data_IF_133035144728
#
_entry.id   IF_133035144728
#
_cell.length_a   1.000
_cell.length_b   1.000
_cell.length_c   1.000
_cell.angle_alpha   90.00
_cell.angle_beta   90.00
_cell.angle_gamma   90.00
#
_symmetry.space_group_name_H-M   'P 1'
#
loop_
_entity.id
_entity.type
_entity.pdbx_description
1 polymer ?
#
# COMPACT_ATOMS: atom_id res chain seq x y z
N UNK A 1 -10.30 -8.74 16.06
CA UNK A 1 -10.83 -9.24 14.34
C UNK A 1 -10.05 -9.34 13.35
N UNK A 2 -10.04 -10.46 12.73
CA UNK A 2 -8.66 -10.74 11.49
C UNK A 2 -9.44 -10.20 10.79
N UNK A 3 -8.93 -9.38 9.68
CA UNK A 3 -9.10 -8.85 8.34
C UNK A 3 -9.53 -9.71 7.39
N UNK A 4 -10.24 -9.97 6.22
CA UNK A 4 -10.93 -10.42 4.96
C UNK A 4 -11.51 -9.90 4.05
N UNK A 5 -10.81 -10.59 2.84
CA UNK A 5 -11.64 -9.80 1.70
C UNK A 5 -11.18 -10.89 0.60
N UNK A 6 -11.33 -10.29 -0.64
CA UNK A 6 -10.73 -11.11 -2.07
C UNK A 6 -9.57 -11.12 -1.78
N UNK A 7 -9.12 -12.09 -2.99
CA UNK A 7 -8.21 -12.96 -3.16
C UNK A 7 -7.97 -13.31 -4.97
N UNK A 8 -6.97 -13.24 -5.45
CA UNK A 8 -6.58 -13.93 -6.38
C UNK A 8 -5.32 -14.58 -6.29
N UNK A 9 -5.62 -15.61 -6.71
CA UNK A 9 -4.52 -17.14 -6.61
C UNK A 9 -3.27 -16.47 -7.87
N UNK A 10 -2.09 -17.26 -7.33
CA UNK A 10 -1.13 -17.20 -8.64
C UNK A 10 -1.46 -17.35 -9.74
N UNK A 11 -1.17 -16.87 -10.99
CA UNK A 11 -1.61 -16.84 -12.47
C UNK A 11 -0.74 -17.94 -12.77
N UNK A 12 0.27 -18.25 -12.84
CA UNK A 12 0.99 -19.32 -12.86
C UNK A 12 0.10 -20.69 -11.91
N UNK A 13 -0.46 -20.89 -11.53
CA UNK A 13 -0.88 -22.28 -10.65
C UNK A 13 -0.42 -23.15 -9.79
N UNK A 14 1.17 -22.10 -9.72
CA UNK A 14 2.01 -22.32 -8.59
C UNK A 14 1.58 -22.05 -6.81
N UNK A 15 2.72 -22.72 -6.72
CA UNK A 15 2.27 -22.11 -4.98
C UNK A 15 2.67 -20.56 -5.08
N UNK A 16 2.47 -20.00 -4.15
CA UNK A 16 2.82 -18.28 -4.54
C UNK A 16 4.25 -17.84 -4.28
N UNK A 17 5.12 -17.34 -4.25
CA UNK A 17 6.82 -16.84 -4.62
C UNK A 17 5.94 -15.68 -3.85
N UNK A 18 5.14 -14.84 -3.93
CA UNK A 18 5.10 -13.48 -3.13
C UNK A 18 3.99 -12.63 -3.06
N UNK A 19 3.75 -12.22 -2.39
CA UNK A 19 2.30 -11.44 -1.39
C UNK A 19 2.07 -10.09 -1.85
N UNK A 20 1.13 -9.47 -2.72
CA UNK A 20 0.85 -7.91 -2.81
C UNK A 20 -0.48 -8.07 -2.06
N UNK A 21 -0.08 -7.11 -1.59
CA UNK A 21 -1.54 -6.91 -0.72
C UNK A 21 -1.78 -5.08 -1.01
N UNK A 22 -3.77 -4.98 -1.40
CA UNK A 22 -4.29 -3.71 -1.95
C UNK A 22 -4.70 -3.80 -0.63
N UNK A 23 -4.63 -2.09 -0.19
CA UNK A 23 -4.75 -1.30 1.03
C UNK A 23 -5.75 0.10 0.00
N UNK A 24 -6.74 -0.37 0.62
CA UNK A 24 -8.21 0.72 0.02
C UNK A 24 -8.45 1.40 0.72
N UNK A 25 -8.76 2.33 0.25
CA UNK A 25 -9.29 4.42 0.67
C UNK A 25 -10.21 4.44 1.37
N UNK A 26 -10.22 5.62 1.99
CA UNK A 26 -11.87 6.01 2.80
C UNK A 26 -13.15 5.63 1.76
N UNK A 27 -14.18 4.74 2.60
CA UNK A 27 -15.17 4.72 1.52
C UNK A 27 -15.53 3.49 0.63
N UNK A 28 -14.09 2.93 0.56
CA UNK A 28 -13.86 1.90 -0.55
C UNK A 28 -14.16 0.60 0.16
N UNK A 29 -13.93 -0.89 -0.56
CA UNK A 29 -13.81 -1.73 0.34
C UNK A 29 -12.72 -2.63 -0.61
N UNK A 30 -12.59 -3.89 -0.18
CA UNK A 30 -11.38 -5.16 -0.76
C UNK A 30 -11.58 -5.30 -2.18
N UNK A 31 -12.77 -5.48 -2.96
CA UNK A 31 -13.44 -5.86 -4.29
C UNK A 31 -12.81 -4.47 -4.87
N UNK A 32 -12.99 -3.11 -4.32
CA UNK A 32 -12.89 -1.87 -5.72
C UNK A 32 -11.61 -2.43 -5.92
N UNK A 33 -10.39 -2.73 -4.96
CA UNK A 33 -9.15 -2.59 -5.38
C UNK A 33 -8.69 -4.18 -6.39
N UNK A 34 -8.99 -5.32 -5.91
CA UNK A 34 -8.47 -6.65 -5.95
C UNK A 34 -8.32 -6.49 -7.76
N UNK A 35 -9.19 -6.21 -8.40
CA UNK A 35 -9.34 -6.05 -9.84
C UNK A 35 -8.39 -5.33 -10.31
N UNK A 36 -7.02 -4.72 -9.81
CA UNK A 36 -5.59 -4.18 -10.20
C UNK A 36 -4.86 -5.61 -10.31
N UNK A 37 -4.75 -6.48 -9.64
CA UNK A 37 -4.03 -7.63 -9.77
C UNK A 37 -3.91 -8.31 -11.13
N UNK A 38 -5.15 -7.99 -12.28
CA UNK A 38 -5.40 -8.53 -13.71
C UNK A 38 -4.10 -7.54 -14.09
N UNK A 39 -3.18 -6.11 -13.89
CA UNK A 39 -2.57 -5.66 -14.53
C UNK A 39 -0.77 -6.09 -13.83
N UNK A 40 -1.28 -6.71 -12.87
CA UNK A 40 0.48 -7.05 -12.51
C UNK A 40 0.70 -8.50 -12.49
N UNK A 41 -0.32 -9.67 -12.27
CA UNK A 41 -0.30 -10.64 -12.45
C UNK A 41 0.43 -11.23 -13.98
N UNK A 42 0.53 -10.78 -14.99
CA UNK A 42 1.16 -10.61 -16.07
C UNK A 42 2.72 -10.62 -15.78
N UNK A 43 3.23 -9.84 -15.44
CA UNK A 43 4.72 -9.79 -14.97
C UNK A 43 5.34 -10.33 -13.23
N UNK A 44 4.00 -10.53 -12.25
CA UNK A 44 4.63 -11.40 -11.41
C UNK A 44 3.12 -12.75 -11.48
N UNK A 45 3.34 -13.41 -11.85
CA UNK A 45 2.82 -14.81 -12.29
C UNK A 45 2.49 -15.70 -11.28
N UNK A 46 3.38 -15.98 -10.25
CA UNK A 46 3.67 -16.39 -8.76
C UNK A 46 2.75 -15.90 -8.08
N UNK A 47 2.83 -14.47 -8.15
CA UNK A 47 2.35 -13.43 -7.26
C UNK A 47 0.77 -14.00 -6.51
N UNK A 48 0.49 -14.01 -5.00
CA UNK A 48 -0.79 -13.92 -4.72
C UNK A 48 -1.17 -12.47 -4.41
N UNK A 49 -2.22 -11.96 -4.64
CA UNK A 49 -2.95 -10.85 -4.75
C UNK A 49 -3.87 -10.96 -3.39
N UNK A 50 -3.92 -9.75 -2.56
CA UNK A 50 -4.89 -9.92 -1.56
C UNK A 50 -5.23 -8.68 -1.34
N UNK A 51 -6.68 -8.00 -1.23
CA UNK A 51 -7.36 -7.08 -0.59
C UNK A 51 -8.15 -7.11 0.13
N UNK A 52 -8.02 -6.61 1.66
CA UNK A 52 -8.38 -7.16 2.90
C UNK A 52 -9.40 -5.67 2.89
N UNK A 53 -10.60 -5.96 3.03
CA UNK A 53 -11.43 -4.97 3.99
C UNK A 53 -10.98 -4.78 5.14
N UNK A 54 -10.84 -3.14 5.92
CA UNK A 54 -10.43 -2.31 6.47
C UNK A 54 -11.77 -2.87 7.72
N UNK A 55 -11.22 -2.51 8.94
CA UNK A 55 -11.97 -3.13 10.05
C UNK A 55 -13.11 -2.19 10.24
N UNK A 56 -13.24 -1.17 10.12
CA UNK A 56 -14.39 -0.10 10.28
C UNK A 56 -15.50 -0.07 8.96
N UNK A 57 -16.42 0.37 9.43
CA UNK A 57 -17.61 0.90 8.74
C UNK A 57 -17.79 2.35 8.37
N UNK A 58 -17.66 3.20 7.39
CA UNK A 58 -17.55 4.20 7.46
C UNK A 58 -19.35 4.83 7.31
N UNK A 59 -19.77 5.74 7.47
CA UNK A 59 -21.35 6.64 7.99
C UNK A 59 -22.32 6.41 6.99
N UNK A 60 -21.56 6.50 5.20
CA UNK A 60 -21.89 6.46 3.88
C UNK A 60 -21.90 5.07 3.19
N UNK A 61 -21.33 3.85 4.46
CA UNK A 61 -21.50 2.98 3.26
C UNK A 61 -19.98 2.65 2.78
N UNK A 62 -19.42 1.40 2.69
CA UNK A 62 -17.89 0.79 2.87
C UNK A 62 -17.35 1.14 3.63
N UNK A 63 -15.69 0.65 4.00
CA UNK A 63 -14.79 0.34 4.64
C UNK A 63 -14.17 1.49 4.90
N UNK A 64 -13.67 1.67 6.44
CA UNK A 64 -12.89 2.80 6.35
C UNK A 64 -11.47 1.92 7.25
N UNK A 65 -10.16 2.48 7.30
CA UNK A 65 -8.76 1.71 7.91
C UNK A 65 -8.78 2.40 10.00
N UNK A 66 -9.22 3.98 9.25
CA UNK A 66 -9.44 4.64 10.89
C UNK A 66 -10.23 5.86 9.97
N UNK A 67 -11.55 6.07 11.22
CA UNK A 67 -12.59 7.62 10.89
C UNK A 67 -11.81 8.72 10.56
N UNK A 68 -12.76 9.39 9.71
CA UNK A 68 -11.77 10.60 9.14
C UNK A 68 -13.36 11.33 9.73
N UNK A 69 -13.07 12.46 10.67
CA UNK A 69 -13.83 12.93 11.19
C UNK A 69 -13.88 14.68 11.46
N UNK A 70 -12.85 15.32 11.19
CA UNK A 70 -11.76 16.56 11.18
C UNK A 70 -11.11 17.00 10.36
N UNK A 71 -10.70 15.68 9.49
CA UNK A 71 -9.35 15.95 8.50
C UNK A 71 -8.29 17.20 9.12
N UNK A 72 -7.70 16.76 10.35
CA UNK A 72 -6.69 17.52 10.77
C UNK A 72 -5.45 16.57 10.24
N UNK A 73 -4.06 17.29 10.52
CA UNK A 73 -3.41 16.35 10.60
C UNK A 73 -2.67 15.47 11.42
N UNK A 74 -3.31 15.92 12.52
CA UNK A 74 -3.11 14.52 13.95
C UNK A 74 -4.04 13.36 13.58
N UNK A 75 -5.17 13.56 13.25
CA UNK A 75 -5.84 12.64 13.12
C UNK A 75 -5.48 11.58 12.33
N UNK A 76 -4.77 12.03 11.16
CA UNK A 76 -4.02 10.92 9.93
C UNK A 76 -3.14 10.10 10.97
N UNK A 77 -2.28 10.90 11.64
CA UNK A 77 -0.97 9.70 12.45
C UNK A 77 -1.58 9.40 13.56
N UNK A 78 -2.92 9.59 14.35
CA UNK A 78 -3.56 8.70 15.65
C UNK A 78 -4.50 7.67 14.67
N UNK A 79 -5.24 7.92 13.50
CA UNK A 79 -5.73 7.21 13.00
C UNK A 79 -4.33 6.11 12.10
N UNK A 80 -3.62 6.09 11.55
CA UNK A 80 -2.54 5.19 11.19
C UNK A 80 -2.41 3.88 12.54
N UNK A 81 -2.49 5.23 13.54
CA UNK A 81 -1.21 4.49 15.08
C UNK A 81 -2.40 3.16 14.98
N UNK A 82 -3.63 3.70 15.23
CA UNK A 82 -4.72 2.81 15.69
C UNK A 82 -5.12 1.62 14.89
N UNK A 83 -4.76 1.81 13.55
CA UNK A 83 -5.46 0.95 12.71
C UNK A 83 -4.35 -0.03 12.30
N UNK A 84 -2.79 0.70 12.16
CA UNK A 84 -2.00 -0.64 12.18
C UNK A 84 -1.93 -1.68 12.60
N UNK A 85 -2.03 -2.04 14.19
CA UNK A 85 -2.21 -3.69 14.39
C UNK A 85 -2.90 -4.09 13.30
N UNK A 86 -4.33 -4.13 13.27
CA UNK A 86 -5.29 -4.65 12.19
C UNK A 86 -4.53 -5.48 10.82
N UNK A 87 -3.46 -4.23 9.96
CA UNK A 87 -3.04 -4.52 9.22
C UNK A 87 -1.89 -5.91 9.44
N UNK A 88 -1.21 -5.16 10.28
CA UNK A 88 -0.07 -5.90 10.85
C UNK A 88 0.02 -7.46 11.19
N UNK A 89 -1.21 -8.01 11.73
CA UNK A 89 -1.34 -9.45 12.11
C UNK A 89 -2.07 -9.71 10.94
N UNK A 90 -2.55 -9.40 10.11
CA UNK A 90 -3.73 -9.63 8.63
C UNK A 90 -2.04 -10.11 7.44
N UNK A 91 -0.88 -8.91 7.87
CA UNK A 91 0.31 -9.54 7.28
C UNK A 91 1.17 -10.44 7.45
N UNK A 92 0.89 -10.90 8.70
CA UNK A 92 2.00 -11.94 9.61
C UNK A 92 1.34 -13.05 9.75
N UNK A 93 -0.10 -13.42 9.09
CA UNK A 93 -1.03 -14.53 9.72
C UNK A 93 -0.67 -15.01 7.46
N UNK A 94 -0.48 -14.12 6.78
CA UNK A 94 -0.45 -14.36 5.24
C UNK A 94 1.05 -14.77 4.58
N UNK A 95 1.48 -14.31 5.48
CA UNK A 95 3.07 -14.71 4.82
C UNK A 95 3.62 -15.96 5.97
N UNK A 96 2.48 -16.45 7.29
CA UNK A 96 2.90 -17.40 8.03
C UNK A 96 2.41 -18.47 6.99
N UNK A 97 0.85 -18.44 6.70
CA UNK A 97 0.07 -19.33 5.75
C UNK A 97 0.85 -19.63 4.78
N UNK A 98 1.66 -18.92 4.07
CA UNK A 98 2.29 -18.77 3.06
C UNK A 98 3.55 -19.35 2.86
N UNK A 99 4.51 -19.36 3.64
CA UNK A 99 5.66 -19.42 4.33
C UNK A 99 6.84 -18.78 3.40
N UNK A 100 6.23 -17.22 3.69
CA UNK A 100 7.09 -16.45 3.09
C UNK A 100 7.21 -15.35 4.16
N UNK A 101 8.31 -14.39 4.08
CA UNK A 101 8.92 -14.01 4.64
C UNK A 101 8.26 -11.64 4.72
N UNK A 102 8.86 -10.79 5.21
CA UNK A 102 8.67 -9.89 4.54
C UNK A 102 9.33 -9.58 3.24
N UNK A 103 10.31 -9.70 2.45
CA UNK A 103 11.46 -9.89 1.21
C UNK A 103 10.49 -9.97 0.10
N UNK A 104 9.26 -10.46 0.35
CA UNK A 104 8.79 -11.62 -0.53
C UNK A 104 6.91 -10.75 -0.32
N UNK A 105 6.79 -9.76 0.63
CA UNK A 105 6.14 -9.04 0.60
C UNK A 105 5.70 -7.52 -0.08
N UNK A 106 4.96 -7.24 -0.84
CA UNK A 106 4.80 -5.86 -1.37
C UNK A 106 3.29 -4.96 -0.74
N UNK A 107 3.27 -3.73 -0.46
CA UNK A 107 1.90 -3.13 -0.27
C UNK A 107 1.87 -1.93 -1.20
N UNK A 108 0.50 -2.08 -1.81
CA UNK A 108 0.05 -1.40 -2.56
C UNK A 108 -1.53 -0.74 -2.17
N UNK A 109 -1.06 0.74 -1.87
CA UNK A 109 -1.96 1.62 -1.31
C UNK A 109 -2.29 2.72 -2.24
N UNK A 110 -4.34 3.27 -1.85
CA UNK A 110 -4.90 4.16 -2.37
C UNK A 110 -5.34 5.01 -1.64
N UNK A 111 -5.09 6.30 -1.33
CA UNK A 111 -5.48 7.55 -0.54
C UNK A 111 -5.20 7.00 0.69
N UNK A 112 -6.59 6.77 2.02
CA UNK A 112 -5.80 6.52 3.11
C UNK A 112 -5.88 5.06 3.39
N UNK A 113 -5.26 4.13 2.56
CA UNK A 113 -4.46 2.85 2.24
C UNK A 113 -3.16 3.44 1.79
N UNK A 114 -2.77 4.43 1.09
CA UNK A 114 -1.33 4.61 0.94
C UNK A 114 -0.52 5.27 2.48
N UNK A 115 -1.84 6.09 3.18
CA UNK A 115 -1.11 6.44 4.62
C UNK A 115 -0.95 4.80 5.67
N UNK A 116 -1.60 3.85 5.44
CA UNK A 116 -1.48 2.43 5.77
C UNK A 116 -0.23 1.65 5.56
N UNK A 117 0.08 1.77 4.36
CA UNK A 117 0.91 1.33 3.61
C UNK A 117 2.19 1.67 4.10
N UNK A 118 2.40 3.21 3.81
CA UNK A 118 3.75 4.06 4.32
C UNK A 118 4.06 3.66 5.61
N UNK A 119 2.74 3.55 6.90
CA UNK A 119 3.03 3.45 7.86
C UNK A 119 3.70 2.04 8.53
N UNK A 120 2.72 0.98 8.02
CA UNK A 120 2.73 -0.22 8.45
C UNK A 120 4.40 -0.62 7.66
N UNK A 121 4.32 -1.04 6.60
CA UNK A 121 5.10 -1.15 5.80
C UNK A 121 6.73 -0.62 6.41
N UNK A 122 7.07 0.42 6.74
CA UNK A 122 8.21 0.70 7.59
C UNK A 122 8.48 0.63 8.55
N UNK A 123 7.17 0.25 9.30
CA UNK A 123 7.45 -0.55 10.75
C UNK A 123 6.96 -1.81 11.10
N UNK A 124 7.78 -2.71 10.19
CA UNK A 124 7.71 -4.02 9.86
C UNK A 124 8.99 -4.92 10.60
N UNK A 125 9.13 -5.76 11.41
CA UNK A 125 10.48 -6.65 12.51
C UNK A 125 11.57 -6.67 10.92
N UNK A 126 11.43 -6.43 9.52
CA UNK A 126 11.93 -6.89 8.32
C UNK A 126 11.96 -5.85 7.26
N UNK A 127 12.89 -5.34 6.33
CA UNK A 127 12.53 -4.52 5.34
C UNK A 127 11.53 -5.83 4.36
N UNK A 128 10.18 -4.51 4.35
CA UNK A 128 9.20 -5.20 3.08
C UNK A 128 10.09 -5.12 1.33
N UNK A 129 9.35 -6.02 0.66
CA UNK A 129 10.30 -6.13 -0.74
C UNK A 129 9.72 -4.74 -1.21
N UNK A 130 8.31 -3.91 -1.13
CA UNK A 130 8.28 -2.52 -2.10
C UNK A 130 7.11 -2.06 -1.37
N UNK A 131 7.12 -0.67 -1.41
CA UNK A 131 5.86 -0.05 -0.90
C UNK A 131 5.41 0.87 -2.66
N UNK A 132 4.18 0.71 -2.89
CA UNK A 132 3.51 1.88 -3.69
C UNK A 132 2.23 2.56 -2.98
N UNK A 133 2.26 3.97 -3.10
CA UNK A 133 1.09 4.28 -2.40
C UNK A 133 0.32 4.93 -3.91
N UNK A 134 -0.84 5.76 -4.40
CA UNK A 134 -1.50 6.44 -4.59
C UNK A 134 -2.26 7.36 -4.03
N UNK A 135 -1.81 8.36 -4.63
CA UNK A 135 -2.92 9.64 -4.69
C UNK A 135 -3.16 9.64 -2.71
N UNK A 136 -1.51 9.85 -2.06
CA UNK A 136 -1.58 9.42 -0.82
C UNK A 136 -0.68 10.64 -0.04
N UNK A 137 -0.83 10.60 1.82
CA UNK A 137 0.40 11.05 2.14
C UNK A 137 1.15 10.18 3.46
N UNK A 138 2.14 10.36 3.67
CA UNK A 138 2.53 10.58 4.95
C UNK A 138 2.65 10.76 6.52
N UNK A 139 1.63 10.26 7.08
CA UNK A 139 0.74 10.66 8.24
C UNK A 139 1.96 10.41 9.28
N UNK A 140 1.85 11.83 9.97
CA UNK A 140 3.21 11.96 11.10
C UNK A 140 4.42 11.17 10.48
N UNK A 141 5.58 12.31 11.58
CA UNK A 141 7.04 12.10 11.20
C UNK A 141 7.35 10.49 11.65
N UNK A 142 8.43 10.22 10.46
CA UNK A 142 8.92 8.91 10.76
C UNK A 142 9.94 8.98 11.74
N UNK A 143 9.38 9.21 12.82
CA UNK A 143 10.72 9.79 14.24
C UNK A 143 11.00 8.08 14.32
N UNK A 144 10.94 7.10 14.52
CA UNK A 144 10.42 5.61 15.20
C UNK A 144 12.17 5.01 14.32
N UNK A 145 12.76 4.14 14.53
CA UNK A 145 13.06 3.21 14.07
C UNK A 145 12.87 2.89 12.72
N UNK A 146 12.82 3.20 11.54
CA UNK A 146 11.86 2.63 10.24
C UNK A 146 12.80 2.13 9.57
N UNK A 147 11.93 0.68 8.73
CA UNK A 147 12.83 -0.27 8.13
C UNK A 147 12.27 0.75 6.74
N UNK A 148 14.00 0.71 6.02
CA UNK A 148 13.17 1.77 4.74
C UNK A 148 13.08 0.20 3.81
N UNK A 149 11.83 0.62 2.73
CA UNK A 149 11.63 -0.18 1.47
C UNK A 149 11.65 0.73 0.03
N UNK A 150 12.08 0.15 -0.89
CA UNK A 150 11.99 0.35 -1.68
C UNK A 150 10.16 1.44 -2.50
N UNK A 151 10.05 2.43 -2.69
CA UNK A 151 9.06 3.37 -2.31
C UNK A 151 8.89 4.00 -3.68
N UNK A 152 7.93 3.76 -4.23
CA UNK A 152 7.09 4.63 -5.27
C UNK A 152 5.72 4.89 -4.92
N UNK A 153 5.29 6.33 -5.65
CA UNK A 153 4.59 7.15 -4.93
C UNK A 153 3.81 7.87 -6.12
N UNK A 154 2.45 8.09 -6.11
CA UNK A 154 1.74 7.90 -7.87
C UNK A 154 0.62 9.37 -7.48
N UNK A 155 0.89 10.52 -8.16
CA UNK A 155 -0.38 11.49 -7.47
C UNK A 155 -1.19 11.70 -9.18
N UNK A 156 -2.16 12.29 -9.15
CA UNK A 156 -2.79 13.16 -10.05
C UNK A 156 -2.97 14.66 -9.62
N UNK A 157 -2.39 15.50 -11.08
CA UNK A 157 -2.33 16.99 -10.54
C UNK A 157 -3.55 17.66 -10.61
N UNK A 158 -4.78 16.97 -10.49
CA UNK A 158 -6.00 18.05 -9.89
C UNK A 158 -6.80 16.87 -8.93
N UNK A 159 -5.91 16.35 -8.17
CA UNK A 159 -6.57 15.84 -7.45
C UNK A 159 -7.31 17.00 -5.92
N UNK A 160 -8.78 17.19 -6.46
CA UNK A 160 -9.19 17.61 -5.90
C UNK A 160 -9.42 17.14 -4.02
N UNK A 161 -9.32 15.98 -3.20
CA UNK A 161 -9.17 15.58 -2.18
C UNK A 161 -7.93 15.48 -1.62
N UNK A 162 -7.16 15.04 -2.33
CA UNK A 162 -5.56 15.14 -1.46
C UNK A 162 -4.69 16.08 -2.58
N UNK A 163 -4.63 17.12 -2.43
CA UNK A 163 -3.48 17.76 -3.16
C UNK A 163 -2.00 17.28 -3.54
N UNK A 164 -1.76 17.60 -4.56
CA UNK A 164 -0.51 16.46 -4.90
C UNK A 164 0.62 17.00 -4.60
N UNK A 165 0.68 18.22 -4.19
CA UNK A 165 1.63 18.73 -3.17
C UNK A 165 2.33 17.53 -1.50
N UNK A 166 1.10 16.78 -1.46
CA UNK A 166 1.09 15.86 -0.21
C UNK A 166 2.05 14.67 -0.96
N UNK A 167 2.44 14.35 -1.90
CA UNK A 167 3.30 13.58 -2.24
C UNK A 167 4.76 14.14 -2.76
N UNK A 168 5.41 15.22 -2.45
CA UNK A 168 6.43 16.01 -2.48
C UNK A 168 6.79 15.31 -0.65
N UNK A 169 5.92 15.98 -0.25
CA UNK A 169 5.98 16.17 0.93
C UNK A 169 6.42 14.99 1.94
N UNK A 170 5.16 13.94 1.25
CA UNK A 170 5.94 12.42 1.80
C UNK A 170 7.39 12.49 0.97
N UNK A 171 7.88 12.48 0.43
CA UNK A 171 8.84 11.89 -0.50
C UNK A 171 9.97 12.83 0.41
N UNK A 172 9.83 14.18 0.85
CA UNK A 172 10.62 14.64 1.75
C UNK A 172 10.96 13.89 2.77
N UNK A 173 9.90 13.81 3.83
CA UNK A 173 9.82 13.14 4.84
C UNK A 173 10.37 11.88 5.58
N UNK A 174 9.87 11.31 3.86
CA UNK A 174 10.13 9.69 3.46
C UNK A 174 12.54 9.88 3.53
N UNK A 175 12.91 10.83 3.13
CA UNK A 175 14.03 10.93 2.34
C UNK A 175 14.75 11.19 3.33
N UNK A 176 14.20 12.02 4.47
CA UNK A 176 14.77 12.89 6.02
C UNK A 176 15.15 11.36 6.41
N UNK A 177 14.46 10.71 6.43
CA UNK A 177 14.44 9.27 7.20
C UNK A 177 15.31 8.05 6.35
N UNK A 178 16.14 8.67 5.01
CA UNK A 178 16.81 7.92 4.49
C UNK A 178 16.05 6.47 3.56
N UNK A 179 14.70 6.49 2.62
CA UNK A 179 13.79 5.61 2.84
C UNK A 179 13.96 6.26 1.05
N UNK A 180 14.29 5.20 0.25
CA UNK A 180 14.31 5.21 -1.22
C UNK A 180 13.38 5.89 -1.37
N UNK A 181 12.53 7.20 -2.45
CA UNK A 181 11.65 7.29 -2.93
C UNK A 181 11.63 7.48 -4.35
N UNK A 182 10.68 7.13 -5.23
CA UNK A 182 10.91 7.00 -6.46
C UNK A 182 9.12 8.03 -6.42
N UNK A 183 8.96 9.27 -7.10
CA UNK A 183 7.51 9.66 -7.01
C UNK A 183 7.34 9.85 -8.80
N UNK A 184 5.93 9.94 -9.02
CA UNK A 184 5.81 10.93 -10.36
C UNK A 184 4.24 11.38 -9.98
N UNK A 185 3.95 11.80 -10.92
CA UNK A 185 2.87 12.91 -11.31
C UNK A 185 2.30 12.63 -12.40
N UNK A 186 0.38 12.70 -12.40
CA UNK A 186 0.15 12.36 -13.36
C UNK A 186 -1.01 13.38 -13.71
N UNK A 187 -0.78 14.41 -14.96
CA UNK A 187 -0.79 15.23 -15.63
C UNK A 187 -2.50 15.00 -16.12
N UNK A 188 -3.18 15.81 -15.00
CA UNK A 188 -5.37 15.94 -15.60
C UNK A 188 -5.83 15.20 -14.64
N UNK A 189 -5.15 13.96 -14.09
CA UNK A 189 -5.79 12.88 -13.25
C UNK A 189 -6.38 13.56 -11.80
N UNK A 190 -7.34 13.25 -11.51
CA UNK A 190 -7.88 13.37 -10.19
C UNK A 190 -7.22 12.68 -9.17
N UNK A 191 -8.36 12.87 -7.95
CA UNK A 191 -8.25 11.30 -7.11
C UNK A 191 -8.26 9.89 -7.35
N UNK A 192 -7.19 9.89 -8.53
CA UNK A 192 -7.35 8.35 -8.87
C UNK A 192 -6.18 7.63 -9.51
N UNK A 193 -6.47 6.33 -10.23
CA UNK A 193 -5.29 5.91 -10.48
C UNK A 193 -5.93 5.48 -11.77
N UNK A 194 -4.80 5.74 -12.68
CA UNK A 194 -4.86 5.96 -14.26
C UNK A 194 -3.66 4.72 -15.19
N UNK A 195 -3.66 4.41 -16.23
CA UNK A 195 -3.48 3.32 -16.84
C UNK A 195 -1.32 3.08 -16.95
N UNK A 196 -1.36 4.51 -17.00
CA UNK A 196 0.34 5.00 -16.56
C UNK A 196 0.90 4.72 -15.18
N UNK A 197 -0.21 5.12 -14.20
CA UNK A 197 0.42 4.69 -12.77
C UNK A 197 0.40 3.19 -12.02
N UNK A 198 -0.65 2.95 -13.23
CA UNK A 198 -0.30 0.88 -12.91
C UNK A 198 0.93 1.01 -13.62
N UNK A 199 1.51 1.15 -14.99
CA UNK A 199 2.58 0.33 -15.61
C UNK A 199 3.75 0.57 -14.76
N UNK A 200 3.76 2.08 -14.09
CA UNK A 200 5.32 2.06 -13.43
C UNK A 200 5.30 1.20 -11.74
N UNK A 201 3.77 1.10 -11.44
CA UNK A 201 3.79 0.55 -9.88
C UNK A 201 4.29 -0.92 -10.45
N UNK A 202 3.47 -1.34 -11.98
CA UNK A 202 3.87 -2.96 -12.10
C UNK A 202 5.55 -3.11 -12.75
N UNK A 203 6.20 -2.28 -13.16
CA UNK A 203 7.39 -1.95 -12.83
C UNK A 203 8.35 -2.37 -11.82
N UNK A 204 7.76 -1.58 -10.82
CA UNK A 204 8.47 -1.21 -9.56
C UNK A 204 8.37 -2.63 -8.99
N UNK A 205 7.09 -2.86 -8.42
CA UNK A 205 6.72 -4.21 -8.03
C UNK A 205 7.62 -5.45 -8.50
N UNK A 206 7.62 -5.39 -9.99
CA UNK A 206 8.39 -6.35 -10.80
C UNK A 206 9.78 -6.01 -9.87
N UNK A 207 10.22 -5.46 -10.42
CA UNK A 207 12.02 -4.95 -10.14
C UNK A 207 12.55 -5.48 -8.72
N UNK A 208 11.24 -5.17 -7.61
CA UNK A 208 11.63 -5.55 -5.99
C UNK A 208 10.89 -7.04 -5.71
N UNK A 209 10.15 -7.41 -6.70
CA UNK A 209 9.62 -8.85 -6.07
C UNK A 209 10.46 -9.76 -6.50
N UNK A 210 11.00 -9.64 -8.03
CA UNK A 210 12.20 -10.92 -8.83
C UNK A 210 13.33 -11.02 -8.31
N UNK A 211 13.48 -10.26 -7.59
CA UNK A 211 15.07 -10.51 -6.82
C UNK A 211 14.83 -12.01 -6.02
N UNK A 212 15.30 -12.69 -6.96
CA UNK A 212 15.83 -14.48 -5.65
C UNK A 212 16.49 -14.06 -4.69
N UNK A 213 16.12 -14.69 -3.20
CA UNK A 213 16.57 -13.98 -2.14
C UNK A 213 18.30 -14.53 -2.73
N UNK A 214 19.56 -13.91 -2.70
CA UNK A 214 20.82 -14.79 -2.28
C UNK A 214 20.30 -15.51 -1.34
N UNK A 215 20.75 -16.66 -1.78
CA UNK A 215 20.83 -18.28 -0.93
C UNK A 215 21.91 -18.05 -0.27
#
# INVERSE_FOLDING_TARGET
MTLSGPRRPPRSGKPPNAIVIFVHGYGADGSDLISLADHFAPVLPDALFLSPDAPGMTPHGGREWFPLTMRDPSEYKRGVEAAAPHLDRYIDAELERHSLDESRLALVGFSQGTMMSLHVGFRRPRPIAAVVGFSGLCAGAQADAVRPAPTLLVHGTHDEVLPAAFTLQASQVLGEAGIPVEWHFRPGLGHGIDGEGLGMAAVHLQTHLSKVPQV
#
